data_IF_437944835286
#
_entry.id   IF_437944835286
#
_cell.length_a   1.000
_cell.length_b   1.000
_cell.length_c   1.000
_cell.angle_alpha   90.00
_cell.angle_beta   90.00
_cell.angle_gamma   90.00
#
_symmetry.space_group_name_H-M   'P 1'
#
loop_
_entity.id
_entity.type
_entity.pdbx_description
1 polymer ?
#
# COMPACT_ATOMS: atom_id res chain seq x y z
N UNK A 1 14.36 -29.97 -11.79
CA UNK A 1 14.84 -29.71 -10.26
C UNK A 1 12.85 -29.61 -10.40
N UNK A 2 12.55 -30.98 -9.20
CA UNK A 2 10.40 -30.86 -9.30
C UNK A 2 9.99 -29.98 -7.76
N UNK A 3 9.87 -28.68 -8.35
CA UNK A 3 9.56 -27.98 -7.63
C UNK A 3 8.48 -28.19 -6.25
N UNK A 4 7.78 -28.67 -7.12
CA UNK A 4 6.31 -29.11 -6.39
C UNK A 4 6.89 -30.47 -5.60
N UNK A 5 7.35 -31.38 -6.24
CA UNK A 5 7.75 -32.43 -4.61
C UNK A 5 9.14 -31.53 -3.73
N UNK A 6 9.76 -30.72 -3.50
CA UNK A 6 10.47 -29.89 -2.73
C UNK A 6 9.51 -29.12 -2.15
N UNK A 7 8.68 -28.30 -2.81
CA UNK A 7 7.27 -27.88 -1.57
C UNK A 7 6.93 -28.89 -0.85
N UNK A 8 6.45 -29.61 -1.59
CA UNK A 8 5.33 -30.57 -0.76
C UNK A 8 6.47 -31.36 0.63
N UNK A 9 7.67 -31.65 0.69
CA UNK A 9 8.08 -32.11 1.31
C UNK A 9 8.80 -31.23 2.60
N UNK A 10 8.95 -30.12 2.31
CA UNK A 10 9.41 -29.16 3.32
C UNK A 10 8.62 -28.01 3.84
N UNK A 11 7.04 -28.15 3.41
CA UNK A 11 6.25 -27.83 3.69
C UNK A 11 5.96 -28.24 5.62
N UNK A 12 6.21 -26.85 6.32
CA UNK A 12 5.96 -26.39 7.98
C UNK A 12 7.41 -26.22 8.07
N UNK A 13 8.40 -26.31 7.32
CA UNK A 13 9.91 -25.44 7.78
C UNK A 13 10.00 -24.04 7.60
N UNK A 14 8.77 -23.31 6.61
CA UNK A 14 8.72 -22.00 7.04
C UNK A 14 9.45 -21.44 7.83
N UNK A 15 9.64 -21.25 8.96
CA UNK A 15 10.02 -20.77 10.16
C UNK A 15 10.90 -20.72 10.62
N UNK A 16 11.66 -22.21 10.62
CA UNK A 16 12.63 -22.30 11.17
C UNK A 16 13.59 -21.88 9.81
N UNK A 17 13.16 -22.03 8.56
CA UNK A 17 13.93 -21.43 7.15
C UNK A 17 14.38 -19.96 7.59
N UNK A 18 13.30 -19.19 8.05
CA UNK A 18 12.92 -17.82 7.77
C UNK A 18 13.85 -17.24 9.10
N UNK A 19 13.88 -18.36 10.35
CA UNK A 19 14.63 -17.79 11.72
C UNK A 19 16.13 -17.96 11.20
N UNK A 20 16.71 -18.59 10.39
CA UNK A 20 18.14 -19.77 10.25
C UNK A 20 18.60 -18.74 9.20
N UNK A 21 17.75 -18.21 8.02
CA UNK A 21 18.43 -17.37 6.47
C UNK A 21 17.99 -16.07 6.19
N UNK A 22 16.76 -15.67 6.92
CA UNK A 22 16.32 -14.66 6.60
C UNK A 22 15.98 -13.21 7.59
N UNK A 23 15.06 -13.72 8.72
CA UNK A 23 14.87 -12.84 8.95
C UNK A 23 14.81 -13.54 10.57
N UNK A 24 15.45 -13.39 11.35
CA UNK A 24 15.15 -13.69 13.21
C UNK A 24 14.35 -13.09 13.59
N UNK A 25 14.48 -12.06 14.01
CA UNK A 25 13.26 -11.08 14.78
C UNK A 25 11.73 -11.19 13.96
N UNK A 26 11.91 -10.99 12.98
CA UNK A 26 10.40 -10.65 12.58
C UNK A 26 9.80 -12.46 12.61
N UNK A 27 10.72 -13.83 12.45
CA UNK A 27 9.69 -15.20 13.02
C UNK A 27 9.30 -15.06 14.48
N UNK A 28 10.25 -14.28 15.48
CA UNK A 28 9.80 -14.12 16.96
C UNK A 28 8.99 -13.29 16.87
N UNK A 29 8.87 -12.08 16.33
CA UNK A 29 7.57 -11.48 16.40
C UNK A 29 6.31 -12.00 15.83
N UNK A 30 6.52 -12.65 14.71
CA UNK A 30 5.36 -13.49 14.28
C UNK A 30 4.60 -14.46 15.32
N UNK A 31 5.25 -15.32 15.91
CA UNK A 31 5.16 -15.86 17.08
C UNK A 31 4.56 -15.67 17.81
N UNK A 32 5.24 -14.42 18.63
CA UNK A 32 4.68 -13.37 19.24
C UNK A 32 3.02 -13.24 19.49
N UNK A 33 2.51 -12.57 17.92
CA UNK A 33 1.88 -11.89 18.13
C UNK A 33 0.50 -12.98 17.41
N UNK A 34 0.93 -14.32 17.40
CA UNK A 34 -0.02 -15.24 16.97
C UNK A 34 -0.16 -15.54 15.24
N UNK A 35 0.55 -14.94 14.27
CA UNK A 35 0.72 -14.58 12.79
C UNK A 35 1.68 -15.84 12.37
N UNK A 36 1.97 -16.63 12.75
CA UNK A 36 2.87 -17.84 12.61
C UNK A 36 2.33 -18.63 11.70
N UNK A 37 0.96 -18.96 11.25
CA UNK A 37 0.30 -19.48 10.40
C UNK A 37 1.10 -20.09 9.38
N UNK A 38 1.12 -21.44 8.78
CA UNK A 38 1.81 -22.17 7.77
C UNK A 38 0.44 -22.25 6.34
N UNK A 39 0.37 -21.79 5.57
CA UNK A 39 -0.43 -21.11 4.87
C UNK A 39 0.01 -22.21 3.55
N UNK A 40 -0.84 -22.97 3.10
CA UNK A 40 -0.47 -23.68 2.14
C UNK A 40 -1.62 -23.88 0.67
N UNK A 41 -2.30 -22.62 1.09
CA UNK A 41 -3.04 -21.92 -0.64
C UNK A 41 -3.63 -20.82 -0.52
N UNK A 42 -3.92 -20.24 -0.80
CA UNK A 42 -4.47 -19.07 -1.28
C UNK A 42 -5.40 -18.85 -2.61
N UNK A 43 -6.55 -18.41 -2.21
CA UNK A 43 -7.90 -18.08 -3.45
C UNK A 43 -8.83 -16.78 -3.08
N UNK A 44 -8.82 -16.22 -4.09
CA UNK A 44 -9.41 -14.88 -3.87
C UNK A 44 -9.34 -13.97 -3.14
N UNK A 45 -10.38 -13.82 -1.65
CA UNK A 45 -10.13 -13.41 -0.53
C UNK A 45 -9.62 -13.70 0.49
N UNK A 46 -8.90 -15.26 0.11
CA UNK A 46 -8.87 -16.29 1.23
C UNK A 46 -7.63 -16.76 1.44
N UNK A 47 -6.70 -17.14 2.42
CA UNK A 47 -5.81 -18.09 2.68
C UNK A 47 -6.43 -19.20 3.35
N UNK A 48 -5.56 -20.31 2.99
CA UNK A 48 -6.08 -21.80 3.99
C UNK A 48 -4.49 -22.03 4.82
N UNK A 49 -4.53 -22.26 5.63
CA UNK A 49 -3.30 -22.94 6.46
C UNK A 49 -3.50 -24.57 6.05
N UNK A 50 -2.07 -25.44 6.64
CA UNK A 50 -2.08 -26.50 6.60
C UNK A 50 -2.97 -27.55 7.25
N UNK A 51 -3.52 -26.95 7.99
CA UNK A 51 -5.17 -27.76 8.78
C UNK A 51 -6.22 -26.95 7.97
N UNK A 52 -6.36 -26.92 6.96
CA UNK A 52 -7.80 -26.90 6.02
C UNK A 52 -8.36 -25.23 6.80
N UNK A 53 -7.68 -24.52 7.56
CA UNK A 53 -8.39 -23.72 8.17
C UNK A 53 -8.60 -22.14 7.42
N UNK A 54 -10.08 -21.58 6.69
CA UNK A 54 -9.82 -20.67 6.33
C UNK A 54 -9.55 -19.10 6.93
N UNK A 55 -8.19 -18.17 6.07
CA UNK A 55 -8.66 -17.04 6.77
C UNK A 55 -9.33 -16.18 5.62
N UNK A 56 -9.77 -15.09 6.13
CA UNK A 56 -10.27 -14.12 5.20
C UNK A 56 -9.20 -12.79 5.24
N UNK A 57 -8.44 -12.43 4.18
CA UNK A 57 -7.56 -11.86 3.99
C UNK A 57 -7.88 -10.51 3.58
N UNK A 58 -8.05 -9.53 4.66
CA UNK A 58 -8.05 -7.83 4.65
C UNK A 58 -6.70 -7.05 5.09
N UNK A 59 -5.42 -7.58 4.54
CA UNK A 59 -4.66 -7.35 4.44
C UNK A 59 -3.94 -7.16 2.85
N UNK A 60 -4.82 -8.34 1.87
CA UNK A 60 -4.65 -8.27 0.96
C UNK A 60 -3.40 -7.85 0.01
N UNK A 61 -1.83 -8.19 1.02
CA UNK A 61 -0.48 -8.37 0.51
C UNK A 61 -0.20 -6.73 0.43
N UNK A 62 -0.91 -5.87 1.59
CA UNK A 62 -0.75 -4.39 1.40
C UNK A 62 -0.87 -3.89 0.06
N UNK A 63 -1.93 -4.53 -0.55
CA UNK A 63 -2.84 -3.79 -1.50
C UNK A 63 -2.27 -4.63 -2.76
N UNK A 64 -1.55 -5.90 -3.04
CA UNK A 64 -0.58 -6.38 -3.88
C UNK A 64 -1.76 -7.00 -4.65
N UNK A 65 -2.62 -7.69 -3.90
CA UNK A 65 -3.84 -8.81 -4.07
C UNK A 65 -4.60 -8.19 -4.73
N UNK A 66 -4.81 -7.07 -5.22
CA UNK A 66 -6.16 -6.40 -5.17
C UNK A 66 -7.29 -7.08 -6.78
N UNK A 67 -7.33 -8.16 -7.39
CA UNK A 67 -7.70 -9.14 -8.50
C UNK A 67 -8.18 -10.55 -7.54
N UNK A 68 -7.61 -10.76 -6.33
CA UNK A 68 -7.51 -11.43 -5.45
C UNK A 68 -6.23 -12.28 -5.65
N UNK A 69 -6.23 -13.05 -4.99
CA UNK A 69 -5.20 -14.21 -4.27
C UNK A 69 -5.18 -15.46 -5.78
N UNK A 70 -4.27 -15.81 -6.57
CA UNK A 70 -4.03 -16.82 -7.06
C UNK A 70 -5.27 -16.64 -8.45
N UNK A 71 -5.86 -15.55 -8.96
CA UNK A 71 -6.46 -15.47 -10.12
C UNK A 71 -6.16 -16.00 -11.44
N UNK A 72 -7.61 -16.36 -11.37
CA UNK A 72 -6.95 -17.77 -12.87
C UNK A 72 -6.77 -17.32 -13.90
N UNK A 73 -7.09 -15.85 -14.45
CA UNK A 73 -7.11 -14.96 -15.58
C UNK A 73 -5.31 -14.76 -15.48
N UNK A 74 -4.79 -14.43 -14.58
CA UNK A 74 -3.81 -14.05 -14.28
C UNK A 74 -2.39 -15.09 -14.84
N UNK A 75 -2.93 -15.98 -14.05
CA UNK A 75 -2.11 -17.68 -14.18
C UNK A 75 -1.68 -18.03 -15.47
N UNK A 76 -3.07 -17.74 -16.07
CA UNK A 76 -3.53 -18.62 -18.01
C UNK A 76 -2.53 -17.31 -18.80
N UNK A 77 -2.33 -16.20 -18.42
CA UNK A 77 -1.66 -15.34 -19.25
C UNK A 77 -0.12 -15.45 -18.93
N UNK A 78 0.09 -15.90 -17.70
CA UNK A 78 1.08 -16.36 -17.38
C UNK A 78 2.12 -17.52 -17.85
N UNK A 79 1.16 -18.61 -18.29
CA UNK A 79 1.28 -20.06 -18.93
C UNK A 79 1.44 -19.96 -20.18
N UNK A 80 0.56 -18.97 -20.85
CA UNK A 80 0.08 -18.59 -22.33
C UNK A 80 1.99 -17.94 -22.80
N UNK A 81 2.38 -16.58 -21.93
CA UNK A 81 3.75 -15.81 -22.38
C UNK A 81 4.86 -17.02 -22.26
N UNK A 82 4.76 -17.80 -21.39
CA UNK A 82 5.54 -18.56 -20.96
C UNK A 82 5.96 -20.23 -22.24
N UNK A 83 4.66 -20.00 -22.62
CA UNK A 83 4.39 -21.20 -23.64
C UNK A 83 4.96 -20.61 -25.10
N UNK A 84 4.65 -19.31 -25.38
CA UNK A 84 5.07 -18.78 -26.68
C UNK A 84 6.82 -18.51 -26.69
N UNK A 85 7.91 -18.69 -25.71
CA UNK A 85 9.22 -18.85 -25.70
C UNK A 85 9.36 -17.19 -26.30
N UNK A 86 8.69 -16.57 -25.71
CA UNK A 86 8.95 -14.99 -26.38
C UNK A 86 10.57 -14.52 -25.87
N UNK A 87 11.79 -13.75 -26.83
CA UNK A 87 12.64 -13.64 -26.05
C UNK A 87 12.28 -12.46 -25.21
N UNK A 88 12.75 -12.36 -23.46
CA UNK A 88 12.79 -11.70 -22.49
C UNK A 88 14.14 -10.97 -22.80
N UNK A 89 13.61 -9.64 -21.96
CA UNK A 89 14.74 -8.83 -21.60
C UNK A 89 15.97 -8.77 -22.57
N UNK A 90 16.11 -8.81 -23.70
CA UNK A 90 17.08 -8.64 -24.65
C UNK A 90 17.96 -7.55 -24.07
N UNK A 91 17.56 -6.60 -23.58
CA UNK A 91 17.74 -4.90 -23.25
C UNK A 91 18.35 -4.43 -24.49
N UNK A 92 18.53 -4.72 -25.93
CA UNK A 92 18.74 -4.06 -26.93
C UNK A 92 17.75 -4.31 -27.88
N UNK A 93 16.36 -4.45 -27.49
CA UNK A 93 15.31 -4.36 -27.94
C UNK A 93 14.34 -4.06 -27.37
N UNK A 94 13.19 -3.60 -28.27
CA UNK A 94 11.78 -3.12 -27.62
C UNK A 94 10.74 -3.90 -27.81
N UNK A 95 10.82 -4.95 -26.85
CA UNK A 95 9.51 -5.81 -26.51
C UNK A 95 8.12 -5.64 -26.88
N UNK A 96 7.21 -6.30 -27.49
CA UNK A 96 6.07 -5.83 -28.12
C UNK A 96 5.26 -5.46 -26.83
N UNK A 97 5.26 -6.38 -25.85
CA UNK A 97 4.40 -6.43 -24.18
C UNK A 97 5.01 -5.77 -23.45
N UNK A 98 5.58 -4.92 -23.29
CA UNK A 98 6.21 -3.65 -22.96
C UNK A 98 5.56 -2.26 -23.30
N UNK A 99 5.80 -2.45 -24.59
CA UNK A 99 4.75 -1.37 -25.40
C UNK A 99 3.03 -1.56 -25.08
N UNK A 100 2.62 -2.96 -25.55
CA UNK A 100 1.13 -3.02 -25.40
C UNK A 100 0.98 -2.37 -23.86
N UNK A 101 1.87 -2.89 -22.77
CA UNK A 101 1.49 -2.50 -21.52
C UNK A 101 1.23 -0.47 -21.30
N UNK A 102 2.07 0.04 -21.69
CA UNK A 102 2.61 1.18 -21.93
C UNK A 102 1.42 1.76 -22.94
N UNK A 103 0.85 1.31 -23.72
CA UNK A 103 -0.22 1.72 -24.33
C UNK A 103 -1.66 1.25 -23.54
N UNK A 104 -1.85 0.15 -23.26
CA UNK A 104 -3.09 -0.02 -22.05
C UNK A 104 -3.40 1.06 -20.98
N UNK A 105 -1.81 1.33 -20.19
CA UNK A 105 -1.66 2.41 -19.52
C UNK A 105 -2.38 4.07 -20.31
N UNK A 106 -1.59 4.21 -20.81
CA UNK A 106 -1.71 5.34 -21.55
C UNK A 106 -3.56 5.56 -21.91
N UNK A 107 -3.95 4.93 -22.64
CA UNK A 107 -5.56 4.69 -23.07
C UNK A 107 -6.51 4.89 -21.47
N UNK A 108 -6.14 4.03 -20.82
CA UNK A 108 -6.63 4.19 -19.77
C UNK A 108 -6.54 6.14 -18.74
N UNK A 109 -5.41 6.58 -18.80
CA UNK A 109 -5.19 7.70 -18.12
C UNK A 109 -5.98 8.72 -18.82
N UNK A 110 -6.30 8.62 -20.44
CA UNK A 110 -6.96 8.95 -21.41
C UNK A 110 -8.64 8.90 -21.32
N UNK A 111 -9.62 7.91 -20.41
CA UNK A 111 -10.24 7.65 -20.13
C UNK A 111 -11.13 8.43 -18.47
N UNK A 112 -9.91 8.34 -18.27
CA UNK A 112 -10.18 9.64 -16.70
C UNK A 112 -9.41 10.75 -16.99
N UNK A 113 -9.89 11.07 -18.33
CA UNK A 113 -9.76 12.91 -18.69
C UNK A 113 -8.18 13.31 -18.12
N UNK A 114 -7.33 12.36 -18.53
CA UNK A 114 -5.92 12.91 -18.04
C UNK A 114 -4.70 12.46 -19.43
N UNK A 115 -4.95 12.09 -20.65
CA UNK A 115 -4.31 12.46 -21.93
C UNK A 115 -3.54 12.76 -22.12
N UNK A 116 -2.64 13.48 -20.87
CA UNK A 116 -1.37 14.42 -21.01
C UNK A 116 -0.60 13.22 -20.47
N UNK A 117 -0.75 12.70 -19.99
CA UNK A 117 0.23 11.26 -19.06
C UNK A 117 0.02 10.40 -20.68
N UNK A 118 0.96 10.38 -21.54
CA UNK A 118 1.28 9.92 -22.51
C UNK A 118 2.81 9.57 -22.99
N UNK A 119 3.82 9.02 -21.73
CA UNK A 119 4.63 8.81 -21.63
C UNK A 119 4.92 7.77 -20.51
N UNK A 120 5.33 6.82 -20.27
CA UNK A 120 5.15 5.71 -19.55
C UNK A 120 6.76 4.86 -19.66
N UNK A 121 7.06 4.54 -18.49
CA UNK A 121 8.68 4.33 -18.19
C UNK A 121 8.14 2.70 -17.38
N UNK A 122 8.63 1.50 -17.40
CA UNK A 122 8.55 0.42 -16.72
C UNK A 122 9.93 0.02 -16.13
N UNK A 123 9.35 0.00 -14.47
CA UNK A 123 9.91 -0.59 -13.22
C UNK A 123 9.75 -1.64 -12.49
N UNK A 124 10.45 -2.37 -11.21
CA UNK A 124 10.02 -3.45 -10.86
C UNK A 124 8.84 -3.21 -9.61
N UNK A 125 9.30 -2.34 -8.82
CA UNK A 125 8.41 -1.89 -8.35
C UNK A 125 7.85 -0.25 -7.38
N UNK A 126 7.36 0.06 -6.53
CA UNK A 126 6.90 1.07 -6.15
C UNK A 126 7.93 2.44 -5.84
N UNK A 127 9.06 1.48 -4.76
CA UNK A 127 10.14 2.36 -4.48
C UNK A 127 10.92 2.90 -5.86
N UNK A 128 11.23 2.20 -7.03
CA UNK A 128 11.74 2.50 -8.12
C UNK A 128 10.87 3.50 -8.69
N UNK A 129 9.88 3.50 -8.75
CA UNK A 129 8.95 4.53 -9.72
C UNK A 129 9.37 5.73 -8.95
N UNK A 130 9.19 5.70 -8.01
CA UNK A 130 9.58 7.06 -6.73
C UNK A 130 10.76 7.44 -7.15
N UNK A 131 11.60 6.93 -7.00
CA UNK A 131 13.42 6.95 -7.35
C UNK A 131 13.36 7.83 -8.79
N UNK A 132 13.14 7.01 -9.84
CA UNK A 132 12.94 7.78 -11.13
C UNK A 132 12.06 8.52 -11.32
N UNK A 133 10.88 9.23 -10.52
CA UNK A 133 10.00 9.91 -10.48
C UNK A 133 10.59 10.99 -10.03
N UNK A 134 11.67 11.10 -9.02
CA UNK A 134 12.51 12.38 -8.13
C UNK A 134 13.32 12.63 -9.78
N UNK A 135 14.25 12.03 -10.15
CA UNK A 135 15.19 12.27 -11.18
C UNK A 135 13.89 12.95 -12.51
N UNK A 136 13.20 12.18 -12.70
CA UNK A 136 12.73 13.33 -13.98
C UNK A 136 12.15 14.65 -13.62
N UNK A 137 11.46 14.66 -12.48
CA UNK A 137 11.07 16.08 -11.89
C UNK A 137 12.53 17.13 -11.96
N UNK A 138 13.42 16.52 -11.34
CA UNK A 138 14.91 17.14 -11.44
C UNK A 138 15.37 17.49 -12.43
N UNK A 139 15.24 16.69 -13.68
CA UNK A 139 15.77 16.35 -14.80
C UNK A 139 14.51 17.80 -15.66
N UNK A 140 13.52 17.79 -15.14
CA UNK A 140 12.54 19.00 -16.10
C UNK A 140 12.55 20.08 -15.57
N UNK A 141 12.71 20.16 -14.44
CA UNK A 141 12.91 21.50 -13.93
C UNK A 141 14.21 22.14 -13.55
N UNK A 142 15.16 21.29 -13.33
CA UNK A 142 16.65 21.33 -13.11
C UNK A 142 16.40 22.36 -11.46
N UNK A 143 15.35 22.28 -10.59
CA UNK A 143 15.74 22.61 -9.36
C UNK A 143 15.96 21.24 -8.41
N UNK A 144 16.75 21.47 -7.55
CA UNK A 144 16.95 20.42 -6.89
C UNK A 144 16.01 19.83 -5.54
N UNK A 145 14.92 20.72 -4.89
CA UNK A 145 13.92 20.27 -3.85
C UNK A 145 13.05 19.29 -4.74
N UNK A 146 12.53 18.41 -3.72
CA UNK A 146 11.49 17.67 -3.60
C UNK A 146 10.28 18.06 -2.30
N UNK A 147 9.26 18.91 -2.03
CA UNK A 147 8.49 18.40 -1.04
C UNK A 147 7.65 17.38 -1.52
N UNK A 148 7.76 16.67 0.00
CA UNK A 148 6.11 15.69 0.18
C UNK A 148 5.31 15.63 1.59
N UNK A 149 4.48 14.85 1.83
CA UNK A 149 3.64 15.32 3.11
C UNK A 149 3.94 14.50 4.41
N UNK A 150 3.90 15.11 5.54
CA UNK A 150 4.47 15.18 6.93
C UNK A 150 3.44 13.34 6.46
N UNK A 151 4.06 12.14 7.42
CA UNK A 151 3.65 11.20 7.67
C UNK A 151 3.04 10.21 6.23
N UNK A 152 3.99 10.42 4.98
CA UNK A 152 4.12 9.95 3.70
C UNK A 152 4.68 9.07 3.76
N UNK A 153 4.83 7.78 2.90
CA UNK A 153 5.29 6.61 2.29
C UNK A 153 5.37 6.61 1.40
N UNK A 154 6.77 6.71 0.75
CA UNK A 154 7.00 6.54 -0.40
C UNK A 154 8.07 5.51 -1.17
N UNK A 155 8.22 5.08 -0.34
CA UNK A 155 9.34 3.71 -0.12
C UNK A 155 10.16 3.37 1.07
N UNK A 156 11.32 2.79 0.69
CA UNK A 156 12.68 2.22 1.65
C UNK A 156 13.98 2.20 1.02
N UNK A 157 14.05 2.42 -0.54
CA UNK A 157 15.33 2.48 -1.07
C UNK A 157 16.07 4.17 -0.71
N UNK A 158 17.00 4.24 -1.03
CA UNK A 158 17.96 5.84 0.25
C UNK A 158 17.03 7.23 -0.40
N UNK A 159 16.46 7.26 -2.15
CA UNK A 159 15.80 8.20 -2.28
C UNK A 159 14.08 8.51 -2.06
N UNK A 160 13.72 7.63 -2.21
CA UNK A 160 12.70 7.36 -1.70
C UNK A 160 12.10 7.26 -0.26
N UNK A 161 13.37 7.25 0.35
CA UNK A 161 13.10 7.10 2.11
C UNK A 161 12.92 8.44 2.66
N UNK A 162 13.83 9.14 1.94
CA UNK A 162 14.44 10.84 2.06
C UNK A 162 13.22 11.48 1.93
N UNK A 163 12.00 11.23 0.58
CA UNK A 163 10.61 11.61 0.48
C UNK A 163 9.48 11.22 1.69
N UNK A 164 9.54 9.71 2.54
CA UNK A 164 8.60 9.56 3.21
C UNK A 164 8.82 9.87 4.39
N UNK A 165 7.86 10.85 5.23
CA UNK A 165 8.13 11.31 6.76
C UNK A 165 7.81 10.72 7.80
N UNK A 166 8.68 9.11 8.01
CA UNK A 166 8.21 8.65 9.23
C UNK A 166 9.52 8.62 9.77
N UNK A 167 9.63 8.99 10.83
CA UNK A 167 11.03 8.87 12.19
C UNK A 167 11.50 7.45 12.08
N UNK A 168 10.25 6.08 12.18
CA UNK A 168 10.64 4.49 12.56
C UNK A 168 11.58 4.36 10.85
N UNK A 169 10.98 5.02 10.39
CA UNK A 169 11.74 3.78 8.60
C UNK A 169 12.77 4.88 8.31
N UNK A 170 13.41 5.81 9.85
CA UNK A 170 15.03 6.74 9.42
C UNK A 170 15.53 6.27 10.31
N UNK A 171 15.63 5.67 11.22
CA UNK A 171 16.68 4.92 12.17
C UNK A 171 17.80 4.37 11.57
N UNK A 172 18.54 4.84 11.92
CA UNK A 172 20.16 4.30 11.79
C UNK A 172 20.74 4.07 10.06
N UNK A 173 19.72 5.21 9.22
CA UNK A 173 20.37 5.21 8.05
C UNK A 173 20.95 6.40 7.12
N UNK A 174 20.55 7.20 8.22
CA UNK A 174 20.97 8.51 7.62
C UNK A 174 22.44 9.17 7.04
N UNK A 175 23.00 10.15 6.80
CA UNK A 175 22.23 11.08 6.25
C UNK A 175 21.50 10.77 4.70
N UNK A 176 20.41 11.11 4.44
CA UNK A 176 19.45 11.35 3.55
C UNK A 176 19.77 11.82 2.36
N UNK A 177 18.77 11.75 1.03
CA UNK A 177 19.01 12.41 -0.17
C UNK A 177 19.17 14.05 0.66
N UNK A 178 19.60 15.06 0.03
CA UNK A 178 19.56 16.69 0.31
C UNK A 178 18.70 16.97 -0.27
N UNK A 179 17.34 18.23 -0.04
CA UNK A 179 16.51 19.07 -0.50
C UNK A 179 15.57 18.03 -0.32
N UNK A 180 15.14 17.34 0.48
CA UNK A 180 13.57 16.57 0.87
C UNK A 180 13.60 17.31 1.86
N UNK A 181 12.12 17.36 2.00
CA UNK A 181 11.56 18.54 3.03
C UNK A 181 10.45 17.84 3.24
N UNK A 182 9.39 18.51 4.08
CA UNK A 182 8.17 17.87 4.35
C UNK A 182 7.02 19.61 4.88
N UNK A 183 5.93 18.98 4.15
CA UNK A 183 5.29 20.04 4.74
C UNK A 183 3.53 19.16 5.53
N UNK A 184 2.83 19.80 5.96
CA UNK A 184 1.97 19.28 6.45
C UNK A 184 0.57 19.52 5.86
N UNK A 185 -0.10 18.21 5.50
CA UNK A 185 -1.25 18.61 4.88
C UNK A 185 -2.57 19.18 5.65
N UNK A 186 -3.04 20.07 4.34
CA UNK A 186 -4.02 20.75 5.31
C UNK A 186 -3.52 22.34 5.32
N UNK A 187 -2.23 22.29 5.07
CA UNK A 187 -1.37 24.11 5.58
C UNK A 187 -0.82 24.09 4.24
N UNK A 188 -1.97 24.95 3.45
CA UNK A 188 -1.66 26.04 2.19
C UNK A 188 -0.67 27.42 2.19
N UNK A 189 -0.60 27.41 3.40
CA UNK A 189 0.41 28.30 4.15
C UNK A 189 1.54 28.38 3.88
N UNK A 190 1.69 27.01 4.75
CA UNK A 190 3.46 26.27 4.85
C UNK A 190 3.73 26.07 3.60
N UNK A 191 2.53 25.40 2.61
CA UNK A 191 2.86 24.90 1.18
C UNK A 191 3.58 26.11 -0.01
N UNK A 192 2.52 26.93 0.50
CA UNK A 192 2.80 28.30 -0.32
C UNK A 192 4.49 29.05 0.05
N UNK A 193 4.73 29.14 1.11
CA UNK A 193 5.76 29.45 1.53
C UNK A 193 6.73 28.88 1.06
N UNK A 194 7.12 27.70 0.71
CA UNK A 194 8.31 26.62 0.81
C UNK A 194 8.22 26.78 -0.99
N UNK A 195 7.28 27.04 -1.95
CA UNK A 195 7.15 26.66 -3.33
C UNK A 195 7.39 28.35 -3.86
N UNK A 196 6.90 29.21 -2.79
CA UNK A 196 8.03 30.64 -3.16
C UNK A 196 9.06 30.70 -3.46
N UNK A 197 9.89 30.17 -2.69
CA UNK A 197 11.13 29.89 -2.85
C UNK A 197 11.76 29.67 -4.17
N UNK A 198 10.91 28.98 -5.18
CA UNK A 198 11.12 29.24 -6.34
C UNK A 198 12.40 27.62 -6.91
N UNK A 199 12.78 27.20 -6.13
CA UNK A 199 13.93 25.89 -5.91
C UNK A 199 13.44 24.83 -5.93
N UNK A 200 11.60 24.51 -5.83
CA UNK A 200 11.12 23.36 -5.62
C UNK A 200 11.13 22.59 -7.21
N UNK A 201 11.23 21.00 -7.77
CA UNK A 201 11.41 20.65 -8.48
C UNK A 201 9.85 19.94 -8.60
N UNK A 202 9.34 19.30 -7.30
CA UNK A 202 8.08 18.47 -7.23
C UNK A 202 7.51 18.79 -6.16
N UNK A 203 6.07 18.96 -6.07
CA UNK A 203 5.49 18.51 -4.95
C UNK A 203 4.65 16.95 -4.67
N UNK A 204 5.41 15.77 -4.00
CA UNK A 204 4.97 14.38 -3.95
C UNK A 204 3.77 14.34 -2.96
N UNK A 205 2.94 13.70 -3.30
CA UNK A 205 1.91 13.55 -2.31
C UNK A 205 1.12 11.99 -2.56
N UNK A 206 0.43 11.53 -1.53
CA UNK A 206 -0.47 10.20 -1.78
C UNK A 206 -1.77 10.60 -1.72
N UNK A 207 -2.31 10.61 -2.86
CA UNK A 207 -3.90 10.98 -2.92
C UNK A 207 -4.50 10.35 -1.34
N UNK A 208 -4.29 9.31 -0.88
CA UNK A 208 -4.42 8.80 0.53
C UNK A 208 -3.46 8.20 1.25
N UNK A 209 -2.96 8.73 1.89
CA UNK A 209 -1.89 8.37 2.92
C UNK A 209 -2.16 6.96 3.33
N UNK A 210 -1.25 5.76 2.84
CA UNK A 210 -1.87 4.66 3.10
C UNK A 210 -0.99 3.95 4.32
N UNK A 211 -0.17 4.80 5.18
CA UNK A 211 -0.23 4.31 6.74
C UNK A 211 -1.57 3.89 7.33
N UNK A 212 -2.18 5.78 7.66
CA UNK A 212 -3.20 5.71 8.35
C UNK A 212 -4.68 5.82 7.72
N UNK A 213 -4.82 6.14 6.60
CA UNK A 213 -5.52 6.22 5.63
C UNK A 213 -6.18 7.77 6.01
N UNK A 214 -5.66 8.90 5.85
CA UNK A 214 -5.53 10.57 6.09
C UNK A 214 -5.62 10.69 4.28
N UNK A 215 -6.92 11.47 4.55
CA UNK A 215 -7.03 12.40 3.33
C UNK A 215 -7.43 13.86 3.31
N UNK A 216 -7.63 14.75 2.60
CA UNK A 216 -8.49 15.81 2.96
C UNK A 216 -9.47 15.51 2.43
N UNK A 217 -10.43 16.06 3.65
CA UNK A 217 -11.97 15.96 3.16
C UNK A 217 -12.44 17.62 3.07
N UNK A 218 -11.39 18.79 2.56
CA UNK A 218 -11.70 20.21 1.71
C UNK A 218 -10.98 19.55 0.62
N UNK A 219 -10.84 21.26 -0.25
CA UNK A 219 -10.19 21.52 -1.24
C UNK A 219 -8.44 21.57 -1.09
N UNK A 220 -8.13 21.07 -0.14
CA UNK A 220 -6.34 21.23 -0.15
C UNK A 220 -5.47 21.24 -1.13
N UNK A 221 -5.92 19.99 -1.85
CA UNK A 221 -5.23 19.29 -2.73
C UNK A 221 -5.51 20.04 -4.30
N UNK A 222 -7.01 20.38 -4.70
CA UNK A 222 -7.03 21.28 -5.56
C UNK A 222 -6.54 23.09 -5.66
N UNK A 223 -6.08 23.33 -4.40
CA UNK A 223 -5.23 24.52 -3.71
C UNK A 223 -3.91 24.28 -3.81
N UNK A 224 -3.76 22.93 -3.67
CA UNK A 224 -2.10 22.56 -3.79
C UNK A 224 -1.71 22.43 -5.23
N UNK A 225 -2.21 22.34 -6.01
CA UNK A 225 -2.12 21.71 -7.63
C UNK A 225 -2.10 24.03 -7.96
N UNK A 226 -3.10 23.99 -7.60
CA UNK A 226 -3.17 25.59 -8.05
C UNK A 226 -2.12 26.64 -7.43
N UNK A 227 -1.16 26.55 -6.81
CA UNK A 227 0.32 26.72 -6.07
C UNK A 227 1.17 26.28 -6.91
N UNK A 228 1.46 24.68 -6.95
CA UNK A 228 2.68 24.11 -7.72
C UNK A 228 2.63 24.76 -9.12
N UNK A 229 1.42 24.77 -9.74
CA UNK A 229 1.10 25.91 -11.18
C UNK A 229 1.99 26.97 -10.87
N UNK A 230 1.15 27.52 -10.34
CA UNK A 230 1.81 29.00 -9.70
C UNK A 230 2.89 29.74 -9.32
N UNK A 231 3.71 28.70 -9.14
CA UNK A 231 5.27 28.73 -8.85
C UNK A 231 6.43 27.84 -9.81
N UNK A 232 5.54 26.90 -10.89
CA UNK A 232 6.31 26.36 -11.58
C UNK A 232 6.81 24.65 -11.54
N UNK A 233 6.29 24.68 -10.06
CA UNK A 233 6.61 23.41 -9.23
C UNK A 233 5.38 22.08 -10.13
N UNK A 234 6.42 21.09 -10.07
CA UNK A 234 5.48 19.55 -10.82
C UNK A 234 4.83 19.04 -9.74
N UNK A 235 3.32 18.62 -10.16
CA UNK A 235 2.64 17.92 -9.24
C UNK A 235 2.75 16.13 -9.48
N UNK A 236 3.70 15.72 -8.47
CA UNK A 236 3.41 13.64 -8.39
C UNK A 236 2.94 13.31 -7.75
N UNK A 237 1.83 12.56 -8.23
CA UNK A 237 0.76 11.83 -7.59
C UNK A 237 1.21 10.19 -7.21
N UNK A 238 1.45 9.96 -5.82
CA UNK A 238 1.72 8.25 -5.95
C UNK A 238 0.53 7.89 -5.86
N UNK A 239 0.50 6.75 -6.75
CA UNK A 239 -0.58 5.79 -6.83
C UNK A 239 -0.21 4.69 -6.52
N UNK A 240 0.58 4.41 -5.80
CA UNK A 240 1.26 3.36 -5.55
C UNK A 240 0.34 2.16 -4.82
N UNK A 241 -0.26 2.57 -4.16
CA UNK A 241 -1.48 2.07 -3.36
C UNK A 241 -2.68 2.86 -3.36
N UNK A 242 -3.01 3.67 -3.98
CA UNK A 242 -4.37 4.06 -4.03
C UNK A 242 -4.62 3.91 -5.74
N UNK A 243 -4.36 4.15 -6.60
CA UNK A 243 -4.11 3.37 -7.90
C UNK A 243 -5.19 2.27 -8.23
N UNK A 244 -5.54 1.81 -9.66
CA UNK A 244 -5.85 1.00 -9.77
C UNK A 244 -7.28 0.41 -9.61
N UNK A 245 -8.18 1.51 -8.98
CA UNK A 245 -9.44 0.92 -8.36
C UNK A 245 -9.20 0.77 -6.99
N UNK A 246 -8.38 0.98 -6.24
CA UNK A 246 -8.04 0.62 -4.80
C UNK A 246 -9.39 1.50 -3.76
N UNK A 247 -9.55 2.98 -4.32
CA UNK A 247 -10.48 3.83 -3.54
C UNK A 247 -11.81 4.27 -4.38
N UNK A 248 -12.08 3.38 -5.05
CA UNK A 248 -13.42 3.81 -5.44
C UNK A 248 -13.27 4.38 -6.87
N UNK A 249 -12.28 4.27 -7.60
CA UNK A 249 -11.90 5.18 -8.76
C UNK A 249 -10.57 4.67 -9.36
N UNK A 250 -10.39 4.80 -10.66
CA UNK A 250 -9.66 4.19 -11.73
C UNK A 250 -8.20 4.57 -10.85
N UNK A 251 -7.97 5.75 -10.54
CA UNK A 251 -7.01 6.57 -9.89
C UNK A 251 -7.23 7.72 -9.10
N UNK A 252 -6.83 7.34 -7.41
CA UNK A 252 -7.37 8.74 -6.49
C UNK A 252 -6.82 10.07 -6.57
N UNK A 253 -6.23 10.53 -7.87
CA UNK A 253 -6.11 11.93 -8.48
C UNK A 253 -7.47 12.25 -8.33
N UNK A 254 -8.43 11.41 -9.25
CA UNK A 254 -9.94 11.86 -9.75
C UNK A 254 -11.06 12.06 -8.77
N UNK A 255 -10.05 11.61 -7.25
CA UNK A 255 -11.28 12.36 -6.34
C UNK A 255 -11.40 13.69 -6.01
N UNK A 256 -10.40 14.44 -6.48
CA UNK A 256 -10.64 16.01 -6.39
C UNK A 256 -10.09 16.45 -7.96
N UNK A 257 -10.13 15.92 -8.82
CA UNK A 257 -10.35 16.26 -10.21
C UNK A 257 -8.16 17.00 -10.63
N UNK A 258 -7.47 16.64 -10.07
CA UNK A 258 -6.13 16.65 -10.63
C UNK A 258 -5.98 16.38 -11.80
N UNK A 259 -4.68 17.51 -12.24
CA UNK A 259 -4.15 17.18 -13.64
C UNK A 259 -2.37 16.79 -12.70
N UNK A 260 -1.69 15.63 -12.15
CA UNK A 260 -0.77 15.70 -12.02
C UNK A 260 0.56 15.28 -13.10
N UNK A 261 1.53 15.74 -12.51
CA UNK A 261 2.54 15.73 -14.05
C UNK A 261 3.22 14.42 -14.08
N UNK A 262 3.42 13.78 -13.37
CA UNK A 262 3.98 12.37 -12.93
C UNK A 262 2.97 11.69 -11.75
N UNK A 263 2.65 10.57 -12.44
CA UNK A 263 1.68 9.56 -11.81
C UNK A 263 2.83 8.07 -11.48
N UNK A 264 2.88 7.21 -9.97
CA UNK A 264 3.70 6.46 -10.15
C UNK A 264 2.52 5.08 -9.48
N UNK A 265 3.06 4.14 -10.00
CA UNK A 265 1.79 2.96 -10.06
C UNK A 265 2.54 2.09 -9.45
N UNK A 266 2.29 0.37 -8.87
CA UNK A 266 2.88 -0.77 -9.00
C UNK A 266 2.13 -1.71 -8.31
N UNK A 267 2.30 -2.26 -6.90
CA UNK A 267 1.84 -3.31 -5.99
C UNK A 267 0.71 -4.17 -7.31
N UNK A 268 -0.78 -3.70 -7.18
CA UNK A 268 -1.60 -4.20 -7.79
C UNK A 268 -1.63 -4.47 -9.22
N UNK A 269 -0.37 -3.44 -10.06
CA UNK A 269 -0.07 -3.50 -11.33
C UNK A 269 0.46 -4.94 -11.32
N UNK A 270 1.15 -5.33 -10.53
CA UNK A 270 1.59 -6.99 -10.72
C UNK A 270 0.57 -8.15 -11.07
N UNK A 271 -0.33 -7.65 -10.67
CA UNK A 271 -1.59 -9.26 -10.77
C UNK A 271 -1.46 -10.18 -9.80
N UNK A 272 -0.36 -9.97 -8.31
CA UNK A 272 -0.10 -10.66 -7.83
C UNK A 272 0.76 -11.22 -7.96
N UNK A 273 1.71 -11.10 -9.08
CA UNK A 273 2.39 -12.25 -9.43
C UNK A 273 4.49 -11.83 -9.46
N UNK A 274 4.20 -11.20 -10.83
CA UNK A 274 5.53 -10.83 -11.37
C UNK A 274 5.56 -9.21 -11.12
N UNK A 275 6.80 -8.86 -9.96
CA UNK A 275 6.73 -7.64 -9.50
C UNK A 275 7.00 -6.38 -10.90
N UNK A 276 6.13 -4.95 -10.74
CA UNK A 276 6.12 -4.22 -12.17
C UNK A 276 5.76 -2.99 -11.10
N UNK A 277 6.51 -2.26 -11.30
CA UNK A 277 5.94 -0.51 -11.17
C UNK A 277 6.00 0.32 -12.28
N UNK A 278 5.91 1.54 -12.28
CA UNK A 278 5.12 2.41 -13.69
C UNK A 278 5.38 4.19 -13.37
N UNK A 279 6.20 4.71 -14.14
CA UNK A 279 6.00 6.19 -14.05
C UNK A 279 5.25 6.64 -15.45
N UNK A 280 4.27 7.07 -15.12
CA UNK A 280 3.63 8.18 -16.19
C UNK A 280 3.23 9.47 -16.06
N UNK A 281 4.15 10.10 -17.13
CA UNK A 281 4.34 11.62 -17.27
C UNK A 281 3.65 11.71 -18.20
N UNK A 282 3.86 13.41 -18.73
CA UNK A 282 3.71 13.87 -19.85
C UNK A 282 5.29 13.79 -21.02
N UNK A 283 4.76 14.16 -21.98
CA UNK A 283 5.98 13.44 -22.95
C UNK A 283 6.98 14.59 -22.96
N UNK A 284 6.89 15.61 -22.36
CA UNK A 284 7.84 16.91 -22.50
C UNK A 284 8.63 16.21 -20.79
N UNK A 285 8.22 16.18 -20.06
CA UNK A 285 8.78 15.70 -18.61
C UNK A 285 9.97 14.76 -19.14
N UNK A 286 9.41 13.46 -19.90
CA UNK A 286 10.42 12.53 -20.28
C UNK A 286 11.03 12.92 -21.31
N UNK A 287 11.15 13.84 -22.00
CA UNK A 287 12.04 14.04 -23.17
C UNK A 287 13.02 14.98 -22.84
N UNK A 288 12.99 15.22 -21.17
CA UNK A 288 14.09 16.12 -20.41
C UNK A 288 14.87 15.24 -19.59
N UNK A 289 14.54 13.86 -19.40
CA UNK A 289 15.62 12.51 -19.32
C UNK A 289 16.16 12.36 -20.30
N UNK A 290 15.50 11.61 -21.43
CA UNK A 290 16.47 10.73 -22.20
C UNK A 290 16.16 12.31 -23.65
N UNK A 291 16.63 13.46 -23.07
CA UNK A 291 16.29 14.32 -24.27
C UNK A 291 17.84 14.29 -25.65
N UNK A 292 18.61 13.63 -25.82
CA UNK A 292 19.69 12.97 -26.44
C UNK A 292 20.03 11.46 -26.68
N UNK A 293 20.19 10.96 -27.97
CA UNK A 293 20.88 9.51 -29.03
C UNK A 293 21.34 9.21 -27.56
N UNK A 294 22.47 9.77 -27.05
CA UNK A 294 23.28 8.97 -25.94
C UNK A 294 22.85 8.98 -24.75
N UNK A 295 21.57 9.67 -24.34
CA UNK A 295 21.22 9.44 -22.81
C UNK A 295 19.90 8.85 -23.02
N UNK A 296 20.06 7.66 -24.32
CA UNK A 296 18.66 7.40 -24.24
C UNK A 296 18.36 5.90 -22.78
N UNK A 297 19.93 5.82 -22.36
CA UNK A 297 19.83 4.79 -21.30
C UNK A 297 20.10 5.49 -20.22
N UNK A 298 20.21 6.77 -19.49
CA UNK A 298 20.58 7.32 -18.71
C UNK A 298 19.77 6.79 -17.54
N UNK A 299 18.56 6.27 -17.40
CA UNK A 299 17.82 5.67 -16.77
C UNK A 299 17.09 4.61 -17.11
N UNK A 300 17.58 3.08 -16.19
CA UNK A 300 17.38 2.13 -17.22
C UNK A 300 17.37 0.91 -15.73
N UNK A 301 16.37 -0.13 -15.95
CA UNK A 301 16.03 -1.26 -14.75
C UNK A 301 16.27 -2.32 -15.30
N UNK A 302 17.57 -3.50 -15.05
CA UNK A 302 17.18 -4.50 -16.07
C UNK A 302 16.71 -5.82 -15.97
N UNK A 303 15.55 -5.60 -15.18
CA UNK A 303 14.50 -6.67 -15.30
C UNK A 303 13.22 -5.74 -15.27
N UNK A 304 13.13 -4.62 -15.72
CA UNK A 304 12.19 -3.33 -15.99
C UNK A 304 11.79 -3.85 -17.26
N UNK A 305 10.27 -3.88 -17.65
CA UNK A 305 9.74 -4.38 -19.04
C UNK A 305 10.01 -5.91 -19.44
N UNK A 306 10.41 -6.48 -18.29
CA UNK A 306 10.32 -7.93 -18.63
C UNK A 306 8.65 -8.63 -19.00
N UNK A 307 8.45 -9.85 -19.67
CA UNK A 307 7.64 -9.83 -20.68
C UNK A 307 6.49 -10.30 -19.71
N UNK A 308 6.58 -11.32 -18.74
CA UNK A 308 5.64 -11.44 -17.45
C UNK A 308 5.34 -10.71 -16.72
N UNK A 309 5.82 -9.44 -16.25
CA UNK A 309 5.45 -8.38 -15.62
C UNK A 309 4.19 -7.52 -16.33
N UNK A 310 4.76 -7.74 -17.88
CA UNK A 310 3.91 -6.57 -18.62
C UNK A 310 2.66 -7.72 -18.98
N UNK A 311 3.17 -8.54 -19.15
CA UNK A 311 1.61 -9.58 -19.30
C UNK A 311 0.42 -9.80 -18.02
N UNK A 312 1.66 -10.11 -17.24
CA UNK A 312 0.19 -9.22 -15.50
C UNK A 312 -0.41 -8.19 -15.36
N UNK A 313 0.44 -7.02 -15.70
CA UNK A 313 -0.17 -5.71 -16.17
C UNK A 313 -1.40 -5.98 -16.88
N UNK A 314 -1.54 -6.34 -18.06
CA UNK A 314 -2.81 -6.34 -18.75
C UNK A 314 -3.43 -6.92 -18.85
N UNK A 315 -3.20 -8.55 -17.66
CA UNK A 315 -4.23 -9.24 -17.55
C UNK A 315 -4.97 -8.46 -16.10
N UNK A 316 -4.38 -7.55 -15.51
CA UNK A 316 -4.64 -7.05 -14.01
C UNK A 316 -5.68 -5.53 -15.08
N UNK A 317 -5.29 -5.08 -15.29
CA UNK A 317 -6.48 -4.04 -16.46
C UNK A 317 -7.21 -4.42 -16.88
N UNK A 318 -7.32 -5.26 -17.81
CA UNK A 318 -8.62 -6.27 -18.57
C UNK A 318 -9.29 -6.72 -17.04
N UNK A 319 -9.19 -7.56 -15.96
CA UNK A 319 -9.86 -7.79 -15.08
C UNK A 319 -10.64 -6.80 -13.97
N UNK A 320 -9.78 -5.60 -14.28
CA UNK A 320 -10.31 -4.41 -13.45
C UNK A 320 -11.59 -3.91 -14.07
N UNK A 321 -11.33 -3.68 -15.64
CA UNK A 321 -12.70 -3.26 -16.62
C UNK A 321 -13.57 -4.24 -16.50
N UNK A 322 -13.29 -5.82 -17.03
CA UNK A 322 -14.62 -6.60 -17.15
C UNK A 322 -15.31 -7.05 -15.98
N UNK A 323 -14.61 -7.08 -14.83
CA UNK A 323 -15.28 -7.76 -13.56
C UNK A 323 -15.97 -6.14 -12.56
N UNK A 324 -15.91 -5.21 -13.28
CA UNK A 324 -16.43 -3.45 -12.80
C UNK A 324 -15.61 -3.61 -11.43
N UNK A 325 -14.42 -3.71 -11.21
CA UNK A 325 -13.85 -3.77 -9.74
C UNK A 325 -13.46 -2.44 -9.16
N UNK A 326 -13.54 -1.26 -9.59
CA UNK A 326 -13.56 -0.29 -9.42
C UNK A 326 -14.89 0.26 -9.29
N UNK A 327 -15.90 0.17 -9.45
CA UNK A 327 -17.29 0.46 -9.14
C UNK A 327 -17.50 -0.48 -7.86
N UNK A 328 -17.14 -2.52 -7.61
CA UNK A 328 -17.05 -2.88 -6.40
C UNK A 328 -16.57 -1.99 -5.87
N UNK A 329 -15.12 -1.65 -5.66
CA UNK A 329 -14.50 -1.28 -4.48
C UNK A 329 -15.54 -0.02 -3.82
N UNK A 330 -15.73 0.86 -4.41
CA UNK A 330 -16.81 1.88 -4.10
C UNK A 330 -17.53 1.35 -3.39
N UNK A 331 -18.64 0.52 -3.95
CA UNK A 331 -19.81 0.24 -3.09
C UNK A 331 -19.76 -0.83 -2.06
N UNK A 332 -18.45 -1.80 -1.95
CA UNK A 332 -17.93 -2.50 -0.90
C UNK A 332 -17.80 -1.36 0.01
N UNK A 333 -16.98 -0.21 -0.57
CA UNK A 333 -16.28 0.59 0.77
C UNK A 333 -17.79 1.45 1.71
N UNK A 334 -18.61 2.01 0.33
CA UNK A 334 -19.90 2.62 1.13
C UNK A 334 -20.46 1.33 1.99
N UNK A 335 -20.35 0.42 1.86
CA UNK A 335 -21.18 -1.05 2.87
C UNK A 335 -20.26 -0.84 4.40
N UNK A 336 -18.91 -1.01 4.00
CA UNK A 336 -18.38 -1.19 5.17
C UNK A 336 -18.06 0.18 6.32
N UNK A 337 -18.20 1.50 4.97
CA UNK A 337 -18.44 2.89 6.04
C UNK A 337 -19.88 2.61 6.98
N UNK A 338 -20.41 2.62 5.95
CA UNK A 338 -21.89 2.56 7.14
C UNK A 338 -21.75 2.02 7.90
N UNK A 339 -21.52 0.28 8.13
CA UNK A 339 -21.57 -0.65 8.98
C UNK A 339 -20.49 -0.33 10.40
N UNK A 340 -19.70 0.37 9.92
CA UNK A 340 -18.64 1.34 10.72
C UNK A 340 -18.97 2.07 11.82
N UNK A 341 -19.75 2.99 10.81
CA UNK A 341 -20.31 4.34 11.47
C UNK A 341 -20.87 3.78 12.66
N UNK A 342 -21.61 2.51 12.10
CA UNK A 342 -22.97 1.73 12.90
C UNK A 342 -22.42 1.53 14.60
N UNK A 343 -21.02 0.49 14.05
CA UNK A 343 -20.24 0.38 15.33
C UNK A 343 -19.95 1.69 16.35
N UNK A 344 -19.49 2.51 15.38
CA UNK A 344 -18.56 3.86 15.99
C UNK A 344 -19.91 4.50 17.20
N UNK A 345 -21.13 4.34 17.00
CA UNK A 345 -21.97 5.05 17.36
C UNK A 345 -22.62 3.85 18.49
N UNK A 346 -22.05 2.94 18.25
CA UNK A 346 -22.57 1.96 20.27
C UNK A 346 -20.94 1.31 20.60
N UNK A 347 -20.05 1.43 19.92
CA UNK A 347 -18.95 1.14 20.63
C UNK A 347 -18.21 2.46 20.58
N UNK A 348 -17.52 3.56 21.90
CA UNK A 348 -16.95 4.64 22.68
C UNK A 348 -15.53 4.47 21.85
N UNK A 349 -14.71 2.88 21.93
CA UNK A 349 -14.07 2.65 21.57
C UNK A 349 -13.01 3.20 20.31
N UNK A 350 -14.37 3.47 18.97
CA UNK A 350 -13.95 3.44 17.74
C UNK A 350 -14.20 4.89 17.74
N UNK A 351 -12.49 5.77 17.61
CA UNK A 351 -12.50 7.19 17.90
C UNK A 351 -12.75 7.91 16.00
N UNK A 352 -12.34 7.46 15.32
CA UNK A 352 -12.59 7.61 13.85
C UNK A 352 -12.91 6.48 12.93
N UNK A 353 -13.63 6.54 11.96
CA UNK A 353 -13.45 5.47 10.67
C UNK A 353 -13.08 6.65 9.67
N UNK A 354 -12.40 6.17 8.82
CA UNK A 354 -11.89 6.44 7.35
C UNK A 354 -11.96 5.80 6.58
N UNK A 355 -12.81 5.49 5.46
CA UNK A 355 -13.05 4.91 4.20
C UNK A 355 -12.79 5.67 2.64
N UNK A 356 -12.16 5.02 1.57
CA UNK A 356 -12.09 5.77 0.25
C UNK A 356 -11.87 4.37 -0.06
N UNK A 357 -12.98 3.92 -0.96
CA UNK A 357 -13.05 2.53 -1.29
C UNK A 357 -13.13 1.65 -0.76
N UNK A 358 -11.94 0.29 -0.83
CA UNK A 358 -11.63 -0.79 -0.09
C UNK A 358 -10.13 0.14 0.27
N UNK A 359 -9.77 0.95 0.80
CA UNK A 359 -9.10 1.27 2.01
C UNK A 359 -9.69 2.11 3.25
N UNK A 360 -9.43 1.31 4.19
CA UNK A 360 -10.23 1.17 5.56
C UNK A 360 -9.13 1.48 6.83
N UNK A 361 -10.06 2.56 7.56
CA UNK A 361 -9.38 2.77 8.43
C UNK A 361 -10.11 2.90 9.84
N UNK A 362 -10.05 2.16 11.19
CA UNK A 362 -10.53 1.84 12.49
C UNK A 362 -9.95 2.72 13.18
N UNK A 363 -9.45 3.90 13.47
CA UNK A 363 -8.64 4.81 14.66
C UNK A 363 -9.81 4.23 15.69
N UNK A 364 -8.88 3.91 16.81
CA UNK A 364 -9.42 3.75 18.35
C UNK A 364 -9.15 5.04 19.10
N UNK A 365 -10.01 5.05 20.59
CA UNK A 365 -9.50 5.94 21.21
C UNK A 365 -9.91 6.02 22.37
N UNK A 366 -9.40 6.57 23.27
CA UNK A 366 -9.59 6.26 25.02
C UNK A 366 -11.11 6.69 25.07
N UNK A 367 -11.82 5.52 25.60
CA UNK A 367 -13.80 5.64 25.70
C UNK A 367 -13.83 5.81 27.13
N UNK A 368 -15.30 6.16 26.91
CA UNK A 368 -15.76 7.35 27.90
C UNK A 368 -15.98 7.13 29.40
N UNK A 369 -15.99 5.84 29.53
CA UNK A 369 -16.34 5.11 30.79
C UNK A 369 -15.52 5.02 32.14
N UNK A 370 -15.53 4.81 32.90
CA UNK A 370 -14.03 5.11 34.23
C UNK A 370 -13.68 3.58 33.86
N UNK A 371 -14.29 2.59 33.73
CA UNK A 371 -13.73 1.04 33.69
C UNK A 371 -12.29 1.11 32.07
N UNK A 372 -13.06 1.49 31.11
CA UNK A 372 -12.57 1.82 29.60
C UNK A 372 -11.29 2.44 30.01
N UNK A 373 -11.80 3.54 30.26
CA UNK A 373 -10.43 4.62 30.36
C UNK A 373 -9.18 4.10 31.25
N UNK A 374 -9.54 3.34 32.19
CA UNK A 374 -8.56 2.80 32.93
C UNK A 374 -7.66 1.65 32.36
N UNK A 375 -8.94 0.95 31.78
CA UNK A 375 -8.09 -0.26 30.14
C UNK A 375 -7.33 0.01 29.48
N UNK A 376 -7.40 1.34 28.86
CA UNK A 376 -7.03 1.75 27.77
C UNK A 376 -5.21 2.43 28.64
N UNK A 377 -5.67 3.13 29.49
CA UNK A 377 -4.52 4.07 30.18
C UNK A 377 -3.43 2.51 30.56
N UNK A 378 -3.96 1.74 31.15
CA UNK A 378 -2.93 0.56 31.43
C UNK A 378 -2.40 0.08 30.24
N UNK A 379 -2.68 -0.34 29.26
CA UNK A 379 -2.33 -0.92 27.85
C UNK A 379 -1.49 -0.34 27.67
N UNK A 380 -1.57 1.40 27.58
CA UNK A 380 -0.83 2.61 26.74
C UNK A 380 0.45 3.05 27.86
N UNK A 381 0.49 2.80 28.61
CA UNK A 381 1.71 2.83 29.45
C UNK A 381 2.23 1.42 29.44
N UNK A 382 2.27 0.43 29.05
CA UNK A 382 3.01 -0.60 29.05
C UNK A 382 3.40 -0.34 27.47
N UNK A 383 2.65 -0.26 26.75
CA UNK A 383 2.97 -0.07 24.99
C UNK A 383 2.04 1.07 24.07
N UNK A 384 2.44 1.99 23.77
CA UNK A 384 1.24 2.77 22.45
C UNK A 384 1.02 2.06 21.67
N UNK A 385 1.88 0.82 21.36
CA UNK A 385 1.37 0.03 19.83
C UNK A 385 0.76 -1.49 20.05
N UNK A 386 0.17 -1.46 21.65
CA UNK A 386 0.02 -2.38 22.20
C UNK A 386 -2.12 -2.89 21.87
N UNK A 387 -2.53 -1.54 21.83
CA UNK A 387 -3.54 -1.63 22.04
C UNK A 387 -4.40 -1.89 20.61
N UNK A 388 -3.84 -1.61 19.43
CA UNK A 388 -4.27 -2.19 17.71
C UNK A 388 -3.67 -3.19 17.52
N UNK A 389 -2.81 -3.76 18.07
CA UNK A 389 -2.34 -5.29 17.67
C UNK A 389 -2.92 -5.98 18.99
N UNK A 390 -4.12 -5.80 19.97
CA UNK A 390 -4.84 -6.49 20.42
C UNK A 390 -6.00 -6.90 19.54
N UNK A 391 -6.79 -5.77 18.81
CA UNK A 391 -7.75 -5.95 18.02
C UNK A 391 -7.02 -6.93 17.27
N UNK A 392 -6.17 -6.67 16.44
CA UNK A 392 -5.56 -7.63 15.15
C UNK A 392 -5.32 -9.10 15.46
N UNK A 393 -4.50 -9.41 16.33
CA UNK A 393 -4.56 -10.70 16.99
C UNK A 393 -5.83 -11.45 17.41
N UNK A 394 -6.52 -10.35 18.05
CA UNK A 394 -8.06 -11.17 18.10
C UNK A 394 -8.90 -11.54 17.46
N UNK A 395 -9.12 -10.49 16.20
CA UNK A 395 -8.64 -10.96 14.66
C UNK A 395 -8.82 -11.86 14.21
N UNK A 396 -7.21 -12.31 14.03
CA UNK A 396 -6.79 -13.75 13.62
C UNK A 396 -6.94 -14.72 14.20
N UNK A 397 -6.74 -14.65 15.98
CA UNK A 397 -6.91 -16.39 16.72
C UNK A 397 -7.86 -16.49 16.52
N UNK A 398 -8.96 -15.81 16.78
CA UNK A 398 -10.57 -16.46 17.28
C UNK A 398 -11.26 -16.35 15.73
N UNK A 399 -11.15 -15.41 14.78
CA UNK A 399 -12.03 -14.66 13.84
C UNK A 399 -11.62 -15.15 12.38
N UNK A 400 -9.95 -15.57 12.40
CA UNK A 400 -9.12 -15.65 11.30
C UNK A 400 -9.07 -14.95 10.17
N UNK A 401 -9.17 -13.60 10.84
CA UNK A 401 -9.24 -12.50 9.77
C UNK A 401 -8.42 -11.75 9.90
N UNK A 402 -7.17 -12.12 8.68
CA UNK A 402 -5.85 -11.33 8.54
C UNK A 402 -6.01 -9.96 8.03
N UNK A 403 -5.48 -8.95 9.41
CA UNK A 403 -5.58 -7.68 9.16
C UNK A 403 -3.81 -7.00 9.88
N UNK A 404 -3.93 -5.82 9.79
CA UNK A 404 -2.77 -4.95 10.37
C UNK A 404 -2.68 -3.67 11.01
N UNK A 405 -1.76 -3.71 11.95
CA UNK A 405 -2.12 -1.88 12.69
C UNK A 405 -1.32 -0.71 11.41
N UNK A 406 -1.79 -0.04 11.41
CA UNK A 406 -1.17 1.05 10.50
C UNK A 406 -0.05 1.53 10.37
N UNK A 407 0.50 2.13 11.96
CA UNK A 407 2.28 2.50 11.42
C UNK A 407 2.51 1.91 12.92
N UNK A 408 3.57 2.32 13.31
CA UNK A 408 4.19 2.52 15.19
C UNK A 408 3.42 3.62 15.82
N UNK A 409 2.83 3.15 17.00
CA UNK A 409 2.52 4.29 17.77
C UNK A 409 1.26 5.06 17.56
N UNK A 410 0.52 4.73 16.08
CA UNK A 410 -0.94 4.87 15.75
C UNK A 410 -2.11 3.61 16.15
N UNK A 411 -2.77 4.20 17.04
CA UNK A 411 -4.18 3.23 17.36
C UNK A 411 -4.95 3.18 16.64
N UNK A 412 -4.80 2.88 15.31
CA UNK A 412 -5.41 2.67 14.09
C UNK A 412 -5.44 1.15 13.29
N UNK A 413 -6.71 -0.01 12.69
CA UNK A 413 -6.54 -0.70 12.41
C UNK A 413 -6.39 -0.42 10.77
N UNK A 414 -6.38 -0.96 10.27
CA UNK A 414 -5.74 -0.93 8.34
C UNK A 414 -6.27 -2.09 7.81
N UNK A 415 -7.20 -1.77 7.46
CA UNK A 415 -7.71 -3.02 5.94
C UNK A 415 -7.58 -2.97 4.56
N UNK A 416 -7.16 -3.31 3.70
CA UNK A 416 -6.82 -3.31 2.40
C UNK A 416 -7.76 -4.42 1.57
N UNK A 417 -8.47 -4.58 1.68
CA UNK A 417 -9.11 -6.43 1.14
C UNK A 417 -9.14 -6.33 0.05
N UNK A 418 -8.99 -7.60 -1.46
CA UNK A 418 -8.80 -7.65 -2.25
C UNK A 418 -10.64 -7.17 -2.72
N UNK A 419 -10.14 -6.05 -4.13
CA UNK A 419 -11.15 -5.54 -4.81
C UNK A 419 -12.44 -6.44 -5.15
N UNK A 420 -12.34 -8.07 -4.74
CA UNK A 420 -13.28 -8.91 -5.11
C UNK A 420 -14.49 -9.10 -4.22
N UNK A 421 -14.01 -8.82 -3.10
CA UNK A 421 -14.82 -8.85 -1.65
C UNK A 421 -16.42 -8.34 -2.32
N UNK A 422 -17.31 -9.04 -1.54
CA UNK A 422 -18.13 -8.93 -1.95
C UNK A 422 -19.26 -8.87 -0.51
N UNK A 423 -20.72 -9.12 -0.31
CA UNK A 423 -21.36 -8.79 1.27
C UNK A 423 -21.33 -10.07 2.10
N UNK A 424 -20.83 -11.49 1.71
CA UNK A 424 -20.23 -12.36 2.68
C UNK A 424 -19.03 -11.97 3.72
N UNK A 425 -18.01 -11.60 2.82
CA UNK A 425 -16.69 -10.89 3.20
C UNK A 425 -16.98 -9.82 4.01
N UNK A 426 -17.62 -8.99 3.80
CA UNK A 426 -17.88 -7.74 4.50
C UNK A 426 -18.84 -8.20 5.73
N UNK A 427 -20.13 -8.66 5.81
CA UNK A 427 -20.71 -9.58 6.76
C UNK A 427 -19.89 -9.69 8.05
N UNK A 428 -19.18 -10.80 7.13
CA UNK A 428 -17.81 -11.80 8.08
C UNK A 428 -17.17 -11.18 8.98
N UNK A 429 -16.59 -9.76 8.36
CA UNK A 429 -15.54 -9.13 8.49
C UNK A 429 -16.31 -7.99 10.02
N UNK A 430 -17.26 -7.58 9.65
CA UNK A 430 -18.04 -6.92 10.63
C UNK A 430 -18.81 -7.50 11.94
N UNK A 431 -19.51 -8.52 11.69
CA UNK A 431 -19.20 -9.83 12.41
C UNK A 431 -18.38 -9.69 13.30
N UNK A 432 -17.08 -10.19 13.44
CA UNK A 432 -15.84 -10.44 14.33
C UNK A 432 -15.37 -9.54 14.85
N UNK A 433 -15.69 -7.87 13.76
CA UNK A 433 -15.13 -6.53 14.58
C UNK A 433 -15.83 -6.20 15.93
N UNK A 434 -17.11 -6.62 15.52
CA UNK A 434 -18.32 -6.61 16.22
C UNK A 434 -18.20 -7.52 17.71
N UNK A 435 -18.18 -8.72 17.89
CA UNK A 435 -17.42 -9.63 18.38
C UNK A 435 -16.39 -9.67 19.83
N UNK A 436 -15.03 -8.93 18.92
CA UNK A 436 -13.69 -8.27 19.01
C UNK A 436 -14.31 -6.79 20.08
N UNK A 437 -15.43 -6.18 19.87
CA UNK A 437 -15.45 -4.67 20.68
C UNK A 437 -16.27 -5.20 22.21
N UNK A 438 -16.81 -6.02 21.97
CA UNK A 438 -17.89 -6.66 22.83
C UNK A 438 -16.76 -7.39 24.03
N UNK A 439 -15.76 -7.83 23.47
CA UNK A 439 -14.81 -8.18 24.35
C UNK A 439 -14.36 -7.50 25.13
N UNK A 440 -13.78 -5.74 24.09
CA UNK A 440 -13.30 -5.39 24.93
C UNK A 440 -14.11 -4.28 26.15
N UNK A 441 -15.02 -4.61 26.48
CA UNK A 441 -15.67 -4.07 27.44
C UNK A 441 -15.59 -4.92 28.25
N UNK A 442 -15.06 -5.88 28.27
CA UNK A 442 -15.47 -6.98 29.68
C UNK A 442 -13.98 -7.15 30.30
N UNK A 443 -13.12 -5.87 31.16
CA UNK A 443 -12.07 -5.53 31.47
C UNK A 443 -12.78 -5.87 33.55
N UNK A 444 -11.56 -6.57 33.55
CA UNK A 444 -10.68 -7.52 33.09
C UNK A 444 -11.43 -8.57 32.69
N UNK A 445 -10.44 -9.09 31.10
CA UNK A 445 -11.32 -10.41 30.85
C UNK A 445 -10.27 -11.05 30.00
N UNK A 446 -10.39 -11.97 29.11
CA UNK A 446 -9.42 -12.88 28.32
C UNK A 446 -8.85 -12.08 27.27
N UNK A 447 -9.35 -11.16 26.76
CA UNK A 447 -8.19 -9.97 26.14
C UNK A 447 -7.41 -9.69 26.25
N UNK A 448 -7.70 -8.99 27.76
CA UNK A 448 -6.57 -8.56 28.20
C UNK A 448 -5.37 -9.20 29.05
N UNK A 449 -5.90 -10.61 29.14
CA UNK A 449 -4.97 -11.70 29.68
C UNK A 449 -4.34 -11.60 28.44
N UNK A 450 -4.44 -11.63 27.20
CA UNK A 450 -3.56 -11.83 25.92
C UNK A 450 -2.66 -10.83 26.03
N UNK A 451 -2.58 -9.33 25.95
CA UNK A 451 -1.96 -8.12 25.90
C UNK A 451 -0.72 -8.47 26.91
N UNK A 452 -1.05 -8.84 28.06
CA UNK A 452 -0.05 -9.17 29.45
C UNK A 452 0.60 -10.22 28.92
N UNK A 453 0.27 -11.36 28.74
CA UNK A 453 1.00 -12.10 27.92
C UNK A 453 1.88 -11.72 27.09
N UNK A 454 1.64 -11.10 25.79
CA UNK A 454 2.15 -10.67 24.70
C UNK A 454 3.48 -9.63 25.11
N UNK A 455 3.50 -8.36 26.20
CA UNK A 455 4.10 -7.74 26.91
C UNK A 455 4.98 -9.00 27.15
N UNK A 456 4.86 -9.46 28.49
CA UNK A 456 6.20 -10.83 28.79
C UNK A 456 6.74 -11.35 28.38
N UNK A 457 6.16 -11.33 26.83
CA UNK A 457 6.77 -12.46 26.01
C UNK A 457 7.87 -11.54 25.15
N UNK A 458 7.25 -10.12 24.56
CA UNK A 458 8.36 -9.14 24.32
C UNK A 458 9.77 -8.62 25.29
N UNK A 459 9.19 -9.00 26.64
CA UNK A 459 10.21 -8.17 27.54
C UNK A 459 11.97 -9.40 27.84
N UNK A 460 11.05 -11.11 27.26
CA UNK A 460 11.80 -12.01 27.77
C UNK A 460 12.74 -12.01 26.81
N UNK A 461 12.57 -11.24 25.04
CA UNK A 461 13.51 -11.48 24.05
C UNK A 461 14.20 -10.24 24.32
N UNK A 462 13.87 -9.48 24.87
CA UNK A 462 15.22 -7.60 25.22
C UNK A 462 16.59 -8.02 25.79
N UNK A 463 16.22 -9.16 26.46
CA UNK A 463 17.70 -9.36 27.77
C UNK A 463 18.32 -10.16 27.23
N UNK A 464 18.09 -10.78 25.87
CA UNK A 464 19.03 -12.09 25.51
C UNK A 464 19.48 -11.63 23.99
N UNK A 465 20.04 -9.82 23.75
CA UNK A 465 20.97 -9.23 23.03
C UNK A 465 21.87 -8.72 23.41
#
# INVERSE_FOLDING_TARGET
MDIKKIIESRMGENYSLHYQYINRTLVQVQRIIGFDKIYTRAQGAYLFDKEGNRYLDFLGGFGVFAVGRNNPKVKKVIEEVLDLDLPNMVQMDSALLSGLLAEALVKRFEACGASHLNAIFICNSGTEAIEGAIKFARAATRRPRILSLTNSFHGLSMGSLSVSANPYFHEGFGPFLPGCEHVVMGDLNGLEHELKKGDVAAFLFEPVQGKGIYFPRDNYFEEAQKLCRKYGTLLISDEVQTGLGRTGKWFGFEHWNLEPDIVTLAKALSGGYVPCGAIATRREIYQRVFNRLDRCIVHSSTFGRNNLACACGLATLSILEENNLIENSKNCGEKIETALIGLQKKYDWIKEVRVKGLMIAIEFGEPKSITGKMAWKTIHSMDKGLFPQLVVSTLMSEHRILSQVAANNLDIVKCLPPLIIGDEEINYFITSLEAVLEELKKFPGPLWNLGTNFLKAMKSQKTDG
#
